data_IF_584694043350
#
_entry.id   IF_584694043350
#
_cell.length_a   1.000
_cell.length_b   1.000
_cell.length_c   1.000
_cell.angle_alpha   90.00
_cell.angle_beta   90.00
_cell.angle_gamma   90.00
#
_symmetry.space_group_name_H-M   'P 1'
#
loop_
_entity.id
_entity.type
_entity.pdbx_description
1 polymer ?
#
# COMPACT_ATOMS: atom_id res chain seq x y z
N UNK A 1 7.13 30.46 30.99
CA UNK A 1 8.08 29.65 29.78
C UNK A 1 7.12 29.90 28.59
N UNK A 2 7.55 30.48 27.33
CA UNK A 2 6.32 30.59 26.16
C UNK A 2 6.06 29.45 25.86
N UNK A 3 4.69 29.59 25.97
CA UNK A 3 3.91 28.25 25.52
C UNK A 3 4.55 28.20 23.81
N UNK A 4 5.21 26.73 23.87
CA UNK A 4 5.43 26.28 22.72
C UNK A 4 4.31 26.02 21.51
N UNK A 5 4.24 26.43 20.69
CA UNK A 5 3.09 25.81 19.72
C UNK A 5 3.78 24.96 18.57
N UNK A 6 2.35 23.87 18.58
CA UNK A 6 2.56 22.31 17.83
C UNK A 6 2.35 23.07 16.56
N UNK A 7 3.17 22.62 16.02
CA UNK A 7 3.20 23.27 14.26
C UNK A 7 2.98 21.63 13.68
N UNK A 8 3.25 20.64 13.67
CA UNK A 8 2.98 19.04 13.22
C UNK A 8 1.35 19.27 13.12
N UNK A 9 0.50 19.24 13.61
CA UNK A 9 -1.22 19.10 13.87
C UNK A 9 -1.37 19.78 12.15
N UNK A 10 -0.59 20.91 11.95
CA UNK A 10 -0.96 22.16 11.25
C UNK A 10 -0.72 21.47 9.61
N UNK A 11 0.68 20.48 9.66
CA UNK A 11 0.84 19.89 8.31
C UNK A 11 -0.30 18.77 7.95
N UNK A 12 -0.99 18.23 8.69
CA UNK A 12 -2.22 17.40 8.18
C UNK A 12 -3.44 17.96 7.45
N UNK A 13 -3.37 19.46 7.20
CA UNK A 13 -4.07 19.73 6.01
C UNK A 13 -3.60 19.32 4.71
N UNK A 14 -2.35 19.49 4.75
CA UNK A 14 -1.76 19.21 3.27
C UNK A 14 -2.13 17.84 2.80
N UNK A 15 -2.01 16.94 4.08
CA UNK A 15 -2.51 15.07 3.68
C UNK A 15 -3.86 15.38 3.17
N UNK A 16 -4.51 16.17 3.79
CA UNK A 16 -6.20 16.39 3.45
C UNK A 16 -6.22 16.97 2.13
N UNK A 17 -5.84 17.77 2.07
CA UNK A 17 -5.86 19.04 0.79
C UNK A 17 -5.14 18.03 -0.70
N UNK A 18 -3.91 16.84 -0.13
CA UNK A 18 -3.86 16.26 -1.30
C UNK A 18 -4.75 15.01 -2.02
N UNK A 19 -5.29 14.74 -0.45
CA UNK A 19 -5.64 13.72 -0.76
C UNK A 19 -7.48 13.83 -1.53
N UNK A 20 -7.29 15.08 -1.34
CA UNK A 20 -9.09 15.52 -1.95
C UNK A 20 -8.75 16.31 -3.54
N UNK A 21 -7.37 16.32 -3.51
CA UNK A 21 -7.22 16.85 -4.58
C UNK A 21 -7.33 15.98 -5.97
N UNK A 22 -7.18 14.39 -5.77
CA UNK A 22 -7.23 13.35 -5.99
C UNK A 22 -8.30 12.51 -6.15
N UNK A 23 -9.80 13.12 -5.77
CA UNK A 23 -11.21 12.22 -5.47
C UNK A 23 -11.28 11.80 -6.44
N UNK A 24 -10.96 12.56 -7.70
CA UNK A 24 -11.55 11.56 -9.24
C UNK A 24 -10.81 10.14 -9.32
N UNK A 25 -9.43 10.61 -9.18
CA UNK A 25 -8.38 9.12 -9.27
C UNK A 25 -8.84 7.89 -8.25
N UNK A 26 -9.16 8.44 -6.65
CA UNK A 26 -9.65 7.90 -5.78
C UNK A 26 -11.04 6.67 -6.21
N UNK A 27 -11.44 7.22 -6.83
CA UNK A 27 -12.69 6.68 -6.89
C UNK A 27 -12.86 5.97 -8.57
N UNK A 28 -11.70 6.04 -9.46
CA UNK A 28 -11.42 5.01 -10.17
C UNK A 28 -10.76 3.76 -9.49
N UNK A 29 -9.81 3.64 -8.93
CA UNK A 29 -9.15 3.43 -7.94
C UNK A 29 -9.66 2.04 -7.14
N UNK A 30 -10.96 2.92 -6.24
CA UNK A 30 -12.23 2.12 -5.97
C UNK A 30 -12.87 1.61 -6.74
N UNK A 31 -13.62 1.34 -7.75
CA UNK A 31 -14.14 0.53 -8.58
C UNK A 31 -13.10 -0.07 -9.01
N UNK A 32 -12.14 -0.36 -9.40
CA UNK A 32 -11.00 -1.26 -9.43
C UNK A 32 -11.14 -2.06 -8.64
N UNK A 33 -11.17 -1.94 -7.62
CA UNK A 33 -10.78 -2.76 -6.37
C UNK A 33 -12.15 -3.50 -6.32
N UNK A 34 -13.24 -2.47 -5.93
CA UNK A 34 -14.72 -3.21 -6.48
C UNK A 34 -15.50 -4.48 -7.36
N UNK A 35 -14.17 -4.02 -8.85
CA UNK A 35 -14.50 -5.05 -10.00
C UNK A 35 -13.57 -6.40 -9.28
N UNK A 36 -12.62 -6.13 -8.17
CA UNK A 36 -11.57 -7.65 -8.27
C UNK A 36 -12.76 -8.14 -7.21
N UNK A 37 -13.14 -7.02 -6.28
CA UNK A 37 -13.51 -7.86 -4.92
C UNK A 37 -15.05 -8.82 -5.38
N UNK A 38 -15.88 -8.03 -6.50
CA UNK A 38 -17.39 -8.32 -6.86
C UNK A 38 -16.81 -10.14 -7.34
N UNK A 39 -16.02 -9.73 -8.11
CA UNK A 39 -15.34 -11.35 -8.97
C UNK A 39 -14.83 -12.66 -8.20
N UNK A 40 -14.87 -12.21 -6.76
CA UNK A 40 -14.25 -13.56 -5.90
C UNK A 40 -12.87 -13.66 -5.70
N UNK A 41 -12.01 -12.16 -6.31
CA UNK A 41 -10.51 -11.79 -6.22
C UNK A 41 -9.85 -11.32 -4.91
N UNK A 42 -8.88 -10.77 -5.23
CA UNK A 42 -8.13 -9.77 -4.43
C UNK A 42 -8.00 -8.85 -4.85
N UNK A 43 -7.49 -7.97 -4.33
CA UNK A 43 -6.52 -6.70 -4.05
C UNK A 43 -5.09 -7.20 -3.31
N UNK A 44 -4.05 -6.92 -4.16
CA UNK A 44 -2.81 -7.55 -3.26
C UNK A 44 -2.04 -5.79 -3.06
N UNK A 45 -1.89 -6.16 -2.17
CA UNK A 45 -0.81 -4.83 -1.14
C UNK A 45 0.13 -5.37 -1.21
N UNK A 46 1.50 -4.49 -1.70
CA UNK A 46 3.16 -4.88 -1.31
C UNK A 46 3.27 -3.46 -0.56
N UNK A 47 4.02 -3.47 0.44
CA UNK A 47 4.93 -2.58 1.38
C UNK A 47 6.22 -2.91 1.86
N UNK A 48 7.37 -1.85 1.82
CA UNK A 48 8.14 -2.41 3.01
C UNK A 48 8.57 -1.22 3.50
N UNK A 49 9.44 -1.96 4.69
CA UNK A 49 9.27 -0.69 5.67
C UNK A 49 8.16 0.01 6.51
N UNK A 50 8.22 0.89 6.63
CA UNK A 50 6.91 2.14 7.43
C UNK A 50 6.27 2.03 7.09
N UNK A 51 6.57 1.88 5.77
CA UNK A 51 4.50 1.80 4.56
C UNK A 51 3.94 0.64 5.43
N UNK A 52 4.34 -0.74 5.64
CA UNK A 52 3.77 -1.75 5.79
C UNK A 52 2.46 -1.25 7.02
N UNK A 53 2.65 -0.44 7.38
CA UNK A 53 1.43 0.04 8.56
C UNK A 53 -0.03 -0.10 7.63
N UNK A 54 0.11 0.68 6.51
CA UNK A 54 -0.81 1.00 5.42
C UNK A 54 -1.64 -0.14 5.24
N UNK A 55 -0.74 -1.25 5.14
CA UNK A 55 -1.11 -3.09 4.72
C UNK A 55 -1.85 -3.26 5.66
N UNK A 56 -1.31 -2.96 6.94
CA UNK A 56 -1.74 -3.80 7.84
C UNK A 56 -3.04 -2.86 7.88
N UNK A 57 -3.33 -1.99 8.18
CA UNK A 57 -4.58 -1.31 8.60
C UNK A 57 -5.63 -2.01 7.08
N UNK A 58 -5.13 -1.87 6.22
CA UNK A 58 -6.25 -2.53 5.15
C UNK A 58 -6.56 -4.30 5.35
N UNK A 59 -5.62 -4.65 5.74
CA UNK A 59 -5.92 -6.55 5.94
C UNK A 59 -6.59 -6.73 6.83
N UNK A 60 -6.31 -6.75 8.09
CA UNK A 60 -6.92 -7.16 9.66
C UNK A 60 -7.04 -6.19 10.59
N UNK A 61 -7.55 -5.48 10.11
CA UNK A 61 -8.36 -4.14 11.35
C UNK A 61 -9.93 -4.12 11.15
N UNK A 62 -10.54 -4.06 12.28
CA UNK A 62 -11.99 -3.77 12.78
C UNK A 62 -12.18 -2.45 11.57
N UNK A 63 -12.89 -2.30 10.94
CA UNK A 63 -13.60 -1.65 9.78
C UNK A 63 -12.81 -1.85 8.57
N UNK A 64 -12.01 -3.28 8.20
CA UNK A 64 -11.92 -3.34 7.03
C UNK A 64 -12.48 -4.48 6.19
N UNK A 65 -12.84 -4.29 5.23
CA UNK A 65 -13.17 -5.31 3.95
C UNK A 65 -12.69 -6.17 3.65
N UNK A 66 -13.58 -7.36 3.34
CA UNK A 66 -12.38 -8.43 3.25
C UNK A 66 -11.71 -8.01 1.01
N UNK A 67 -11.35 -9.03 0.97
CA UNK A 67 -10.35 -9.11 -0.13
C UNK A 67 -9.26 -8.64 -0.38
N UNK A 68 -8.66 -7.79 0.64
CA UNK A 68 -6.92 -7.68 0.37
C UNK A 68 -6.49 -8.36 1.01
N UNK A 69 -5.11 -8.67 0.21
CA UNK A 69 -4.01 -9.74 0.35
C UNK A 69 -2.77 -8.76 0.41
N UNK A 70 -1.98 -9.07 1.84
CA UNK A 70 -0.78 -8.40 1.91
C UNK A 70 0.51 -9.33 1.28
N UNK A 71 1.26 -8.87 0.69
CA UNK A 71 2.46 -9.48 0.12
C UNK A 71 3.47 -8.72 0.74
N UNK A 72 3.87 -9.51 2.00
CA UNK A 72 5.15 -8.37 2.99
C UNK A 72 5.95 -9.91 3.15
N UNK A 73 7.22 -9.04 2.81
CA UNK A 73 8.53 -10.29 3.28
C UNK A 73 8.46 -9.61 4.95
N UNK A 74 8.47 -10.47 5.67
CA UNK A 74 9.12 -10.46 7.15
C UNK A 74 10.18 -9.36 7.12
N UNK A 75 11.31 -9.94 6.23
CA UNK A 75 12.54 -9.09 6.32
C UNK A 75 12.34 -7.84 5.67
N UNK A 76 11.68 -7.14 5.06
CA UNK A 76 11.68 -5.86 4.56
C UNK A 76 10.46 -5.48 5.51
N UNK A 77 9.71 -5.63 6.63
CA UNK A 77 8.53 -5.88 7.22
C UNK A 77 8.53 -5.61 8.69
N UNK A 78 9.84 -6.15 9.33
CA UNK A 78 9.68 -6.17 10.85
C UNK A 78 11.49 -5.68 11.07
N UNK A 79 11.01 -4.83 11.56
CA UNK A 79 12.45 -4.13 12.38
C UNK A 79 12.39 -4.66 14.04
N UNK A 80 13.49 -5.40 13.85
CA UNK A 80 13.08 -5.44 15.21
C UNK A 80 14.33 -5.37 16.23
N UNK A 81 14.97 -3.59 15.63
CA UNK A 81 15.11 -2.44 16.32
C UNK A 81 16.66 -2.40 16.43
N UNK A 82 17.40 -2.85 17.66
CA UNK A 82 18.63 -2.12 18.07
C UNK A 82 19.81 -3.89 18.37
N UNK A 83 19.28 -4.81 18.35
CA UNK A 83 19.32 -5.94 18.42
C UNK A 83 18.92 -6.81 17.55
N UNK A 84 20.35 -7.89 16.88
CA UNK A 84 20.23 -8.76 15.94
C UNK A 84 20.04 -8.54 14.39
N UNK A 85 19.81 -9.80 13.39
CA UNK A 85 20.03 -10.07 12.14
C UNK A 85 18.64 -9.37 11.43
N UNK A 86 17.75 -8.56 12.02
CA UNK A 86 16.52 -7.34 11.41
C UNK A 86 16.31 -6.42 11.49
N UNK A 87 17.68 -5.34 12.01
CA UNK A 87 17.41 -4.28 12.60
C UNK A 87 17.67 -3.47 11.27
N UNK A 88 17.63 -2.30 11.41
CA UNK A 88 17.04 -0.99 10.45
C UNK A 88 18.16 -1.22 9.47
N UNK A 89 19.35 -1.66 9.49
CA UNK A 89 20.47 -1.28 8.58
C UNK A 89 20.29 -2.95 7.70
N UNK A 90 19.78 -4.08 8.25
CA UNK A 90 19.72 -4.91 7.42
C UNK A 90 18.47 -4.78 6.40
N UNK A 91 17.29 -4.41 7.08
CA UNK A 91 16.29 -3.69 6.37
C UNK A 91 16.37 -2.51 5.32
N UNK A 92 16.90 -1.94 5.66
CA UNK A 92 17.57 -1.10 4.62
C UNK A 92 18.78 -1.65 3.37
N UNK A 93 18.91 -3.16 3.80
CA UNK A 93 20.38 -3.60 2.62
C UNK A 93 18.95 -4.43 1.78
N UNK A 94 18.26 -4.96 2.62
CA UNK A 94 17.13 -5.85 1.69
C UNK A 94 16.50 -4.87 0.89
N UNK A 95 15.81 -4.09 1.29
CA UNK A 95 15.03 -3.12 0.11
C UNK A 95 16.05 -2.42 -0.82
N UNK A 96 17.00 -3.13 -1.29
CA UNK A 96 17.73 -2.52 -2.58
C UNK A 96 17.97 -3.54 -3.36
N UNK A 97 17.70 -4.86 -3.10
CA UNK A 97 18.32 -5.80 -3.45
C UNK A 97 17.23 -5.89 -4.55
N UNK A 98 17.48 -5.75 -6.43
CA UNK A 98 16.80 -6.42 -7.54
C UNK A 98 16.60 -7.49 -7.80
N UNK A 99 15.55 -7.78 -8.54
CA UNK A 99 15.03 -9.51 -8.55
C UNK A 99 14.09 -9.63 -6.91
N UNK A 100 14.31 -8.89 -6.11
CA UNK A 100 13.51 -9.27 -5.06
C UNK A 100 11.81 -9.52 -5.63
N UNK A 101 11.46 -8.25 -6.52
CA UNK A 101 10.30 -8.67 -6.94
C UNK A 101 9.36 -9.13 -7.57
N UNK A 102 10.36 -9.98 -8.27
CA UNK A 102 9.81 -11.53 -9.32
C UNK A 102 10.24 -12.57 -8.06
N UNK A 103 10.72 -12.99 -7.02
CA UNK A 103 11.00 -13.87 -5.98
C UNK A 103 9.57 -13.45 -4.71
N UNK A 104 8.98 -12.42 -4.80
CA UNK A 104 7.74 -12.58 -4.02
C UNK A 104 6.37 -12.45 -4.93
N UNK A 105 6.18 -12.39 -6.05
CA UNK A 105 5.46 -12.99 -6.94
C UNK A 105 5.56 -13.83 -7.46
N UNK A 106 6.29 -14.82 -7.53
CA UNK A 106 6.74 -16.59 -7.29
C UNK A 106 5.73 -17.22 -6.64
N UNK A 107 5.74 -16.80 -5.52
CA UNK A 107 4.85 -17.22 -4.14
C UNK A 107 3.41 -16.87 -4.42
N UNK A 108 2.81 -16.09 -5.45
CA UNK A 108 1.50 -15.65 -5.22
C UNK A 108 0.78 -15.80 -6.28
N UNK A 109 0.05 -16.36 -6.48
CA UNK A 109 -1.08 -16.95 -8.06
C UNK A 109 -2.13 -15.59 -8.17
N UNK A 110 -2.02 -14.73 -8.86
CA UNK A 110 -2.56 -13.40 -9.37
C UNK A 110 -3.31 -13.80 -10.77
N UNK A 111 -4.64 -13.77 -10.61
CA UNK A 111 -6.08 -13.61 -11.27
C UNK A 111 -5.78 -12.73 -12.22
N UNK A 112 -5.97 -12.70 -13.27
CA UNK A 112 -6.94 -11.57 -14.46
C UNK A 112 -7.48 -10.45 -13.41
N UNK A 113 -7.13 -9.34 -14.30
CA UNK A 113 -8.14 -8.03 -13.57
C UNK A 113 -7.56 -7.94 -11.68
N UNK A 114 -6.83 -9.02 -11.01
CA UNK A 114 -6.68 -8.41 -9.79
C UNK A 114 -5.69 -7.39 -9.58
N UNK A 115 -5.60 -6.28 -8.46
CA UNK A 115 -4.63 -5.11 -9.36
C UNK A 115 -3.51 -5.26 -8.19
N UNK A 116 -2.42 -4.37 -8.12
CA UNK A 116 -1.13 -4.73 -7.51
C UNK A 116 -1.46 -3.42 -6.85
N UNK A 117 -1.60 -3.05 -5.98
CA UNK A 117 -0.60 -2.02 -4.82
C UNK A 117 0.50 -1.79 -4.52
N UNK A 118 1.00 -1.04 -4.65
CA UNK A 118 2.93 -0.93 -4.22
C UNK A 118 2.54 0.58 -3.67
N UNK A 119 3.33 0.35 -1.85
CA UNK A 119 3.00 1.48 -1.31
C UNK A 119 4.28 1.81 -1.10
N UNK A 120 4.82 2.80 -1.26
CA UNK A 120 5.66 3.51 -0.67
C UNK A 120 6.51 4.90 -0.22
N UNK A 121 7.16 5.45 0.72
CA UNK A 121 7.02 6.74 1.05
C UNK A 121 7.76 7.53 -0.69
N UNK A 122 8.48 7.19 -1.02
CA UNK A 122 9.52 7.93 -2.20
C UNK A 122 8.73 7.39 -3.56
N UNK A 123 8.70 6.42 -3.44
CA UNK A 123 8.18 5.41 -4.95
C UNK A 123 9.49 5.32 -5.99
N UNK A 124 10.95 5.49 -4.84
CA UNK A 124 12.52 4.96 -5.43
C UNK A 124 12.54 4.05 -4.90
N UNK A 125 12.31 3.29 -3.58
CA UNK A 125 13.03 2.37 -3.27
C UNK A 125 12.83 0.72 -4.16
N UNK A 126 14.05 0.52 -4.36
CA UNK A 126 14.68 -0.73 -5.36
C UNK A 126 13.42 -1.71 -5.36
N UNK A 127 13.18 -2.51 -4.37
CA UNK A 127 12.19 -3.35 -4.08
C UNK A 127 10.88 -3.30 -4.34
N UNK A 128 10.53 -1.93 -4.42
CA UNK A 128 8.89 -1.29 -4.34
C UNK A 128 8.72 -0.91 -6.34
N UNK A 129 9.85 -0.91 -6.55
CA UNK A 129 10.27 -0.16 -8.25
C UNK A 129 10.44 -1.79 -8.76
N UNK A 130 10.31 -2.64 -8.52
CA UNK A 130 11.25 -3.95 -9.26
C UNK A 130 9.55 -4.79 -9.25
N UNK A 131 8.60 -5.27 -7.84
CA UNK A 131 7.94 -5.73 -7.91
C UNK A 131 7.01 -5.24 -8.57
N UNK A 132 7.02 -3.84 -8.88
CA UNK A 132 5.80 -2.41 -9.82
C UNK A 132 6.30 -3.61 -11.26
N UNK A 133 7.33 -3.58 -11.52
CA UNK A 133 7.83 -3.61 -13.38
C UNK A 133 7.58 -4.99 -13.46
N UNK A 134 8.30 -5.97 -12.33
CA UNK A 134 7.66 -7.46 -12.57
C UNK A 134 6.47 -7.71 -12.83
N UNK A 135 5.65 -7.00 -11.73
CA UNK A 135 4.16 -7.01 -11.89
C UNK A 135 3.40 -6.90 -13.86
N UNK A 136 3.93 -5.88 -13.99
CA UNK A 136 3.10 -5.13 -15.14
C UNK A 136 4.18 -6.22 -16.50
N UNK A 137 5.14 -6.82 -16.27
CA UNK A 137 6.17 -7.49 -17.15
C UNK A 137 4.94 -8.75 -17.67
N UNK A 138 4.68 -9.45 -16.08
CA UNK A 138 3.63 -10.47 -16.06
C UNK A 138 2.33 -10.88 -16.45
N UNK A 139 2.00 -9.63 -16.31
CA UNK A 139 0.54 -9.14 -15.78
C UNK A 139 -0.20 -7.95 -16.64
N UNK A 140 0.03 -7.66 -17.80
CA UNK A 140 0.17 -6.55 -18.35
C UNK A 140 -1.37 -5.51 -18.51
N UNK A 141 -2.58 -6.75 -18.37
CA UNK A 141 -3.71 -6.31 -18.73
C UNK A 141 -4.38 -5.97 -17.37
N UNK A 142 -3.25 -6.28 -16.10
CA UNK A 142 -3.56 -5.92 -14.49
C UNK A 142 -3.75 -4.47 -13.70
N UNK A 143 -4.07 -4.26 -13.54
CA UNK A 143 -4.23 -2.48 -12.55
C UNK A 143 -3.16 -2.44 -11.85
N UNK A 144 -2.25 -1.59 -11.88
CA UNK A 144 -1.20 -1.32 -11.02
C UNK A 144 -1.30 0.05 -10.04
N UNK A 145 -1.54 -0.09 -9.25
CA UNK A 145 -1.53 1.22 -8.73
C UNK A 145 -0.77 1.63 -7.81
N UNK A 146 -0.18 2.87 -7.63
CA UNK A 146 1.04 2.82 -6.69
C UNK A 146 0.73 4.00 -5.86
N UNK A 147 0.91 4.18 -4.12
CA UNK A 147 0.82 5.25 -3.21
C UNK A 147 2.15 5.46 -3.02
N UNK A 148 2.70 6.42 -3.06
CA UNK A 148 4.03 7.62 -3.12
C UNK A 148 3.68 8.99 -3.01
N UNK A 149 4.83 9.65 -2.45
CA UNK A 149 5.42 11.09 -2.89
C UNK A 149 5.48 11.23 -4.82
N UNK A 150 4.35 11.55 -5.28
CA UNK A 150 4.28 12.00 -6.51
C UNK A 150 5.87 13.10 -6.80
N UNK A 151 5.45 14.06 -6.39
CA UNK A 151 6.83 14.89 -6.62
C UNK A 151 8.36 14.20 -6.37
N UNK A 152 8.53 13.38 -5.37
CA UNK A 152 9.83 13.01 -5.14
C UNK A 152 9.89 11.53 -6.24
N UNK A 153 8.76 11.02 -6.17
CA UNK A 153 8.76 9.72 -7.61
C UNK A 153 8.93 10.51 -9.00
N UNK A 154 8.72 11.39 -9.65
CA UNK A 154 8.74 12.08 -10.57
C UNK A 154 10.01 12.82 -10.98
N UNK A 155 10.38 13.59 -9.82
CA UNK A 155 11.58 14.33 -9.99
C UNK A 155 12.69 13.87 -9.47
N UNK A 156 12.60 13.15 -8.75
CA UNK A 156 14.06 12.19 -7.38
C UNK A 156 14.67 11.42 -8.70
N UNK A 157 16.31 11.26 -8.47
CA UNK A 157 16.62 10.14 -9.39
C UNK A 157 16.48 9.16 -8.75
N UNK A 158 16.14 8.08 -9.81
CA UNK A 158 16.07 6.80 -9.65
C UNK A 158 17.46 6.10 -9.10
N UNK A 159 16.71 5.83 -8.17
CA UNK A 159 17.94 4.20 -7.63
C UNK A 159 17.99 2.77 -8.22
N UNK A 160 16.56 2.22 -9.01
CA UNK A 160 16.43 0.92 -9.41
C UNK A 160 17.15 0.93 -11.02
N UNK A 161 18.08 -0.06 -11.00
CA UNK A 161 19.09 0.08 -12.39
C UNK A 161 18.23 -0.14 -13.84
N UNK A 162 16.90 -0.01 -13.82
CA UNK A 162 16.28 0.00 -15.01
C UNK A 162 16.07 1.80 -15.13
N UNK A 163 16.55 2.51 -14.02
CA UNK A 163 16.34 3.86 -14.29
C UNK A 163 15.22 4.66 -14.41
N UNK A 164 14.40 3.45 -13.72
CA UNK A 164 12.83 4.09 -13.43
C UNK A 164 12.42 4.12 -11.38
N UNK A 165 11.10 4.75 -11.52
CA UNK A 165 10.60 5.26 -10.49
C UNK A 165 9.51 3.77 -10.64
N UNK A 166 8.16 3.96 -9.19
CA UNK A 166 7.17 4.01 -9.24
C UNK A 166 6.03 4.48 -10.45
N UNK A 167 6.83 6.27 -10.43
CA UNK A 167 5.62 6.63 -11.25
C UNK A 167 6.10 6.43 -12.80
N UNK A 168 7.45 6.19 -13.15
CA UNK A 168 7.30 5.73 -14.26
C UNK A 168 6.83 4.15 -14.49
N UNK A 169 6.54 3.35 -13.78
CA UNK A 169 6.06 1.50 -13.62
C UNK A 169 4.34 1.95 -13.97
N UNK A 170 4.00 3.26 -13.01
CA UNK A 170 2.57 2.96 -13.63
C UNK A 170 2.17 3.93 -15.06
N UNK A 171 2.98 5.13 -15.31
CA UNK A 171 2.79 5.34 -16.40
C UNK A 171 3.05 4.68 -18.02
N UNK A 172 3.86 3.79 -17.81
CA UNK A 172 4.24 2.05 -18.67
C UNK A 172 3.00 1.17 -18.09
N UNK A 173 2.13 1.10 -17.21
CA UNK A 173 1.09 -0.13 -17.17
C UNK A 173 0.19 0.65 -18.04
N UNK A 174 -0.79 -0.35 -18.81
CA UNK A 174 -2.27 -0.21 -19.25
C UNK A 174 -3.03 0.13 -18.49
N UNK A 175 -2.98 -0.07 -17.26
CA UNK A 175 -4.12 0.28 -16.24
C UNK A 175 -3.67 1.10 -15.23
N UNK A 176 -2.50 1.91 -15.05
CA UNK A 176 -1.88 2.70 -13.96
C UNK A 176 -2.14 3.55 -13.47
N UNK A 177 -2.41 3.84 -11.99
CA UNK A 177 -2.48 5.07 -11.25
C UNK A 177 -2.10 5.46 -10.28
N UNK A 178 -1.51 6.11 -9.93
CA UNK A 178 -0.59 6.97 -9.38
C UNK A 178 -1.60 7.84 -7.96
N UNK A 179 -1.45 7.61 -7.14
CA UNK A 179 -2.11 8.07 -5.78
C UNK A 179 -1.10 8.69 -4.32
N UNK A 180 -0.66 10.51 -4.82
CA UNK A 180 -0.16 10.72 -3.86
C UNK A 180 -0.14 10.92 -2.33
N UNK A 181 0.80 10.80 -2.00
CA UNK A 181 0.97 10.39 -0.14
C UNK A 181 0.64 11.87 0.10
N UNK A 182 1.07 13.34 -0.20
CA UNK A 182 0.91 14.45 0.31
C UNK A 182 1.89 14.41 0.76
N UNK A 183 3.79 13.40 1.06
CA UNK A 183 4.88 13.62 1.58
C UNK A 183 5.55 15.20 1.10
N UNK A 184 5.87 15.62 1.91
CA UNK A 184 6.91 16.89 1.30
C UNK A 184 8.42 15.82 0.77
N UNK A 185 9.49 16.80 0.19
CA UNK A 185 10.47 15.90 -0.27
C UNK A 185 11.43 15.90 1.05
N UNK A 186 12.26 14.90 0.50
CA UNK A 186 12.95 14.61 2.05
C UNK A 186 12.07 13.54 3.13
N UNK A 187 10.32 13.64 3.14
CA UNK A 187 9.42 13.30 3.98
C UNK A 187 9.77 13.81 5.50
N UNK A 188 10.14 15.08 5.55
CA UNK A 188 10.28 15.55 6.62
C UNK A 188 9.36 16.92 6.56
N UNK A 189 8.32 17.17 7.61
CA UNK A 189 7.61 18.39 7.91
C UNK A 189 7.50 19.42 8.95
N UNK A 190 8.54 19.09 9.59
CA UNK A 190 9.07 20.50 10.60
C UNK A 190 10.38 20.22 11.21
N UNK A 191 10.65 21.38 11.08
CA UNK A 191 12.32 21.77 11.66
C UNK A 191 11.87 22.66 13.35
N UNK A 192 12.68 21.81 13.85
CA UNK A 192 12.67 22.26 15.29
C UNK A 192 14.15 23.21 15.37
N UNK A 193 14.31 24.24 15.96
CA UNK A 193 15.58 24.62 16.09
C UNK A 193 15.40 25.22 17.66
N UNK A 194 16.92 24.42 18.17
CA UNK A 194 16.96 24.34 19.63
C UNK A 194 18.77 24.76 19.66
N UNK A 195 18.58 24.87 20.83
CA UNK A 195 20.04 24.75 21.77
C UNK A 195 21.14 24.42 21.31
N UNK A 196 21.06 23.00 20.94
CA UNK A 196 21.70 21.47 20.74
C UNK A 196 22.11 21.46 19.43
N UNK A 197 21.00 21.84 18.55
CA UNK A 197 21.36 21.72 17.01
C UNK A 197 20.25 22.28 16.20
N UNK A 198 19.85 22.00 14.50
CA UNK A 198 18.73 21.98 14.04
C UNK A 198 18.22 20.22 13.45
N UNK A 199 16.97 20.36 13.88
CA UNK A 199 16.24 18.53 13.61
C UNK A 199 15.56 18.92 13.00
N UNK A 200 15.45 18.01 11.71
CA UNK A 200 14.42 17.89 10.73
C UNK A 200 13.64 16.74 11.24
N UNK A 201 12.17 16.75 11.73
CA UNK A 201 11.33 15.79 12.23
C UNK A 201 10.25 15.43 11.39
N UNK A 202 9.27 14.78 12.06
CA UNK A 202 7.95 14.39 12.07
C UNK A 202 7.67 14.03 10.48
N UNK A 203 7.82 13.03 9.56
CA UNK A 203 7.79 12.38 8.69
C UNK A 203 6.21 12.20 8.56
N UNK A 204 6.11 12.30 6.78
CA UNK A 204 4.29 12.18 6.71
C UNK A 204 3.84 11.35 6.10
N UNK A 205 4.68 10.42 5.43
CA UNK A 205 4.74 9.70 4.63
C UNK A 205 3.64 8.77 4.62
N UNK A 206 3.55 8.07 5.85
CA UNK A 206 2.60 6.87 6.51
C UNK A 206 1.29 7.51 6.65
N UNK A 207 1.41 8.74 7.25
CA UNK A 207 0.11 9.45 7.41
C UNK A 207 -1.04 9.70 6.37
N UNK A 208 -0.20 10.06 5.34
CA UNK A 208 -0.38 10.35 3.56
C UNK A 208 -1.73 9.31 3.56
N UNK A 209 -0.14 7.92 3.02
CA UNK A 209 -0.36 6.14 3.02
C UNK A 209 -2.29 5.80 3.72
N UNK A 210 -1.76 6.26 5.13
CA UNK A 210 -3.27 5.90 6.03
C UNK A 210 -3.99 6.13 5.46
N UNK A 211 -4.34 7.67 5.38
CA UNK A 211 -5.50 8.45 4.93
C UNK A 211 -6.16 7.82 3.32
N UNK A 212 -5.00 7.99 2.31
CA UNK A 212 -5.54 7.39 1.00
C UNK A 212 -6.07 5.71 1.16
N UNK A 213 -5.81 4.82 1.90
CA UNK A 213 -5.80 3.41 2.26
C UNK A 213 -7.50 3.42 2.87
N UNK A 214 -7.75 4.55 3.75
CA UNK A 214 -8.78 4.53 4.78
C UNK A 214 -9.77 5.03 3.55
N UNK A 215 -9.53 6.02 2.74
CA UNK A 215 -10.33 6.77 1.94
C UNK A 215 -10.91 5.77 1.06
N UNK A 216 -10.02 4.91 0.30
CA UNK A 216 -10.48 3.87 -0.79
C UNK A 216 -11.12 2.67 -0.29
N UNK A 217 -10.36 2.06 1.11
CA UNK A 217 -12.11 1.37 1.66
C UNK A 217 -13.15 2.00 2.23
N UNK A 218 -13.30 2.91 2.39
CA UNK A 218 -14.67 3.71 2.15
C UNK A 218 -15.44 3.54 0.77
N UNK A 219 -14.49 4.21 -0.20
CA UNK A 219 -14.97 4.09 -1.80
C UNK A 219 -15.61 3.19 -2.24
N UNK A 220 -14.48 2.07 -1.74
CA UNK A 220 -14.65 0.35 -2.71
C UNK A 220 -15.64 -0.21 -1.63
N UNK A 221 -16.31 0.63 -0.64
CA UNK A 221 -17.83 -0.67 0.08
C UNK A 221 -18.67 0.39 -0.27
N UNK A 222 -18.71 1.65 -0.42
CA UNK A 222 -19.93 2.37 -1.70
C UNK A 222 -20.10 1.76 -2.90
N UNK A 223 -19.17 1.54 -3.75
CA UNK A 223 -18.83 0.92 -4.75
C UNK A 223 -19.61 -0.10 -5.03
N UNK A 224 -18.95 -0.88 -3.94
CA UNK A 224 -19.42 -2.54 -4.02
C UNK A 224 -21.32 -2.60 -3.57
N UNK A 225 -21.65 -1.94 -2.49
CA UNK A 225 -23.30 -1.60 -2.46
C UNK A 225 -24.00 -0.77 -3.07
N UNK A 226 -23.14 0.02 -4.28
CA UNK A 226 -24.54 0.78 -4.99
C UNK A 226 -24.37 -0.44 -6.21
N UNK A 227 -23.35 -1.55 -6.15
CA UNK A 227 -24.09 -2.76 -7.62
C UNK A 227 -24.55 -4.11 -6.76
N UNK A 228 -24.98 -3.34 -5.28
CA UNK A 228 -25.82 -4.72 -4.55
C UNK A 228 -25.02 -6.02 -4.05
N UNK A 229 -23.92 -6.13 -4.64
CA UNK A 229 -22.75 -6.75 -4.52
C UNK A 229 -22.77 -7.21 -2.58
N UNK A 230 -22.74 -8.47 -2.36
CA UNK A 230 -22.66 -8.97 -1.11
C UNK A 230 -21.07 -8.77 -0.97
N UNK A 231 -20.82 -7.99 0.30
CA UNK A 231 -19.22 -7.99 1.01
C UNK A 231 -19.28 -7.75 2.64
N UNK A 232 -17.73 -8.52 2.96
CA UNK A 232 -17.64 -8.53 3.99
C UNK A 232 -16.87 -7.60 5.07
N UNK A 233 -17.17 -6.38 6.01
CA UNK A 233 -16.95 -5.64 6.58
C UNK A 233 -16.35 -5.95 8.27
N UNK A 234 -15.04 -6.20 8.50
CA UNK A 234 -14.70 -6.80 9.55
C UNK A 234 -15.19 -5.76 10.99
N UNK A 235 -16.39 -5.93 11.41
CA UNK A 235 -16.96 -5.66 12.50
C UNK A 235 -16.35 -4.71 13.83
N UNK A 236 -16.54 -3.92 14.56
CA UNK A 236 -16.20 -3.40 16.08
C UNK A 236 -17.22 -3.90 16.77
N UNK A 237 -16.03 -5.01 17.54
CA UNK A 237 -16.61 -5.30 18.31
C UNK A 237 -17.48 -4.55 19.87
N UNK A 238 -17.36 -3.21 19.92
CA UNK A 238 -17.99 -2.10 20.55
C UNK A 238 -18.99 -1.76 19.92
N UNK A 239 -19.30 -1.49 18.96
CA UNK A 239 -20.92 -1.49 18.54
C UNK A 239 -21.49 -2.42 18.44
N UNK A 240 -21.62 -3.66 18.83
CA UNK A 240 -22.68 -5.22 19.38
C UNK A 240 -22.87 -5.70 18.35
N UNK A 241 -21.51 -6.06 17.58
CA UNK A 241 -21.20 -6.94 17.29
C UNK A 241 -20.80 -8.28 17.20
N UNK A 242 -21.56 -9.45 16.20
CA UNK A 242 -21.39 -10.48 16.53
C UNK A 242 -20.61 -11.72 16.43
N UNK A 243 -20.28 -12.80 16.96
CA UNK A 243 -19.28 -13.55 16.69
C UNK A 243 -19.66 -14.33 14.81
N UNK A 244 -20.97 -14.46 15.21
CA UNK A 244 -21.73 -14.66 13.12
C UNK A 244 -21.07 -13.86 12.35
N UNK A 245 -20.46 -12.20 12.72
CA UNK A 245 -20.14 -11.42 11.74
C UNK A 245 -18.47 -11.74 11.54
N UNK A 246 -18.21 -11.87 12.42
CA UNK A 246 -16.84 -12.11 12.29
C UNK A 246 -16.08 -13.89 11.81
N UNK A 247 -17.04 -14.52 12.08
CA UNK A 247 -17.00 -15.71 11.35
C UNK A 247 -16.70 -15.49 9.64
N UNK A 248 -18.02 -15.06 9.57
CA UNK A 248 -18.73 -14.69 7.95
C UNK A 248 -17.42 -14.16 7.62
N UNK A 249 -17.00 -13.14 8.05
CA UNK A 249 -15.41 -12.15 7.36
C UNK A 249 -14.77 -13.01 7.16
N UNK A 250 -13.98 -13.68 8.26
CA UNK A 250 -12.73 -14.32 8.73
C UNK A 250 -13.21 -15.69 7.28
N UNK A 251 -14.37 -16.26 7.03
CA UNK A 251 -14.52 -17.59 6.27
C UNK A 251 -14.09 -17.07 4.75
N UNK A 252 -14.88 -15.45 4.49
CA UNK A 252 -14.77 -14.96 3.40
C UNK A 252 -13.15 -14.96 3.07
N UNK A 253 -12.77 -14.18 4.02
CA UNK A 253 -10.80 -14.13 3.63
C UNK A 253 -10.37 -14.99 3.65
N UNK A 254 -10.20 -16.27 4.49
CA UNK A 254 -9.70 -17.91 4.08
C UNK A 254 -9.87 -18.35 2.52
N UNK A 255 -11.44 -18.06 2.06
CA UNK A 255 -11.67 -18.71 0.53
C UNK A 255 -10.51 -17.70 -0.19
N UNK A 256 -10.84 -16.09 -0.40
CA UNK A 256 -9.61 -15.68 -1.13
C UNK A 256 -8.47 -16.16 -1.10
N UNK A 257 -7.66 -15.83 0.21
CA UNK A 257 -6.23 -16.04 0.44
C UNK A 257 -6.29 -17.72 -0.07
N UNK A 258 -6.60 -18.55 0.15
CA UNK A 258 -6.45 -19.99 -0.64
C UNK A 258 -6.46 -19.77 -2.25
N UNK A 259 -7.24 -19.14 -2.37
CA UNK A 259 -7.50 -18.96 -4.03
C UNK A 259 -5.51 -17.97 -4.33
N UNK A 260 -4.97 -17.54 -3.47
CA UNK A 260 -3.93 -16.48 -3.94
C UNK A 260 -3.02 -17.60 -3.76
N UNK A 261 -2.77 -18.68 -2.92
CA UNK A 261 -1.75 -19.84 -3.07
C UNK A 261 -1.17 -20.38 -4.08
N UNK A 262 0.32 -20.76 -4.35
CA UNK A 262 0.47 -21.48 -5.28
C UNK A 262 0.55 -22.39 -6.05
N UNK A 263 -0.39 -22.99 -6.97
CA UNK A 263 -0.19 -24.01 -7.48
C UNK A 263 -1.81 -24.36 -7.27
N UNK A 264 -2.91 -23.38 -6.69
CA UNK A 264 -4.25 -23.50 -6.45
C UNK A 264 -5.38 -23.49 -7.38
N UNK A 265 -4.66 -22.80 -8.45
CA UNK A 265 -5.13 -21.86 -9.85
C UNK A 265 -4.66 -22.23 -11.13
N UNK A 266 -3.57 -22.64 -10.95
CA UNK A 266 -3.00 -23.28 -12.01
C UNK A 266 -1.80 -24.43 -12.35
N UNK A 267 -2.28 -25.67 -13.13
CA UNK A 267 -1.90 -26.94 -13.24
C UNK A 267 -0.49 -26.98 -14.07
N UNK A 268 -0.55 -25.65 -15.09
CA UNK A 268 0.63 -25.62 -15.72
C UNK A 268 2.17 -24.96 -14.96
N UNK A 269 2.47 -25.88 -15.32
CA UNK A 269 4.09 -24.84 -15.30
C UNK A 269 4.43 -23.53 -16.01
N UNK A 270 4.77 -23.11 -14.97
CA UNK A 270 4.82 -21.43 -15.61
C UNK A 270 6.08 -21.16 -16.47
N UNK A 271 6.27 -20.58 -18.01
CA UNK A 271 6.97 -20.88 -18.35
C UNK A 271 8.40 -19.72 -17.95
#
# INVERSE_FOLDING_TARGET
MPQESLTFPHQLDRIRDAVLAQSETLSAVAETYADAIAAGGVVHVYANGHSRVAVEELCVRMGALTGFHPILAVSLASFTDVVGASGLRVGQAVEKVEGLGAKLLDEVDIAPDEPLVVISATGQTQAAVDIALEFTRRYPENPLIAIASETQAREGAPKHSSGKTLYHAVREAKRGYFLDNGMPMGDVSTTVVGQTGTYNVCPLSSIGALTLVHSLNELTIRALDRRGVKHHVLANMHLGQTQDNYDAWLGDQRRRYAATLYNFRSREPRP
#
